data_IF_942082918232
#
_entry.id   IF_942082918232
#
_cell.length_a   1.000
_cell.length_b   1.000
_cell.length_c   1.000
_cell.angle_alpha   90.00
_cell.angle_beta   90.00
_cell.angle_gamma   90.00
#
_symmetry.space_group_name_H-M   'P 1'
#
loop_
_entity.id
_entity.type
_entity.pdbx_description
1 polymer ?
#
# COMPACT_ATOMS: atom_id res chain seq x y z
N UNK A 1 26.40 -54.46 -29.01
CA UNK A 1 27.34 -53.16 -28.20
C UNK A 1 26.04 -52.31 -28.86
N UNK A 2 24.98 -52.03 -27.94
CA UNK A 2 24.10 -50.74 -28.04
C UNK A 2 23.28 -50.39 -27.06
N UNK A 3 23.94 -50.66 -25.45
CA UNK A 3 23.64 -50.48 -24.19
C UNK A 3 24.12 -49.54 -23.15
N UNK A 4 25.23 -48.74 -23.47
CA UNK A 4 26.10 -48.19 -22.72
C UNK A 4 26.20 -46.54 -22.92
N UNK A 5 25.56 -45.97 -23.71
CA UNK A 5 25.66 -44.50 -24.63
C UNK A 5 24.47 -43.83 -23.71
N UNK A 6 23.43 -44.49 -22.98
CA UNK A 6 22.04 -43.85 -22.56
C UNK A 6 22.67 -43.43 -20.90
N UNK A 7 23.42 -44.12 -20.22
CA UNK A 7 23.62 -43.76 -18.98
C UNK A 7 24.77 -42.61 -18.52
N UNK A 8 25.18 -41.89 -19.70
CA UNK A 8 26.24 -40.78 -19.44
C UNK A 8 25.79 -39.58 -19.46
N UNK A 9 24.55 -39.63 -20.18
CA UNK A 9 23.79 -37.91 -21.07
C UNK A 9 22.99 -37.86 -19.86
N UNK A 10 22.68 -38.54 -18.79
CA UNK A 10 21.71 -38.67 -17.82
C UNK A 10 22.42 -37.34 -16.06
N UNK A 11 23.84 -37.38 -16.58
CA UNK A 11 24.62 -36.55 -15.37
C UNK A 11 24.97 -35.25 -15.66
N UNK A 12 23.82 -34.45 -16.99
CA UNK A 12 24.64 -33.30 -16.93
C UNK A 12 23.37 -31.69 -16.74
N UNK A 13 22.47 -32.42 -15.86
CA UNK A 13 21.29 -31.71 -15.93
C UNK A 13 22.12 -30.63 -14.55
N UNK A 14 22.49 -29.59 -14.90
CA UNK A 14 22.75 -28.60 -13.88
C UNK A 14 21.75 -28.65 -13.09
N UNK A 15 21.98 -29.43 -12.00
CA UNK A 15 21.00 -28.48 -10.37
C UNK A 15 21.34 -26.62 -10.30
N UNK A 16 20.90 -26.10 -11.10
CA UNK A 16 21.17 -25.05 -10.82
C UNK A 16 20.75 -24.50 -9.26
N UNK A 17 21.50 -24.52 -8.00
CA UNK A 17 21.55 -24.17 -6.88
C UNK A 17 20.52 -22.55 -7.36
N UNK A 18 19.46 -22.63 -7.39
CA UNK A 18 18.51 -21.51 -6.69
C UNK A 18 19.00 -20.33 -6.11
N UNK A 19 19.88 -19.56 -6.67
CA UNK A 19 20.93 -19.01 -5.77
C UNK A 19 20.07 -17.86 -5.29
N UNK A 20 19.17 -18.00 -3.80
CA UNK A 20 18.62 -16.73 -2.84
C UNK A 20 18.50 -15.61 -3.09
N UNK A 21 17.85 -14.76 -3.98
CA UNK A 21 17.48 -13.15 -4.24
C UNK A 21 16.67 -12.35 -3.95
N UNK A 22 16.60 -10.87 -3.58
CA UNK A 22 15.95 -10.57 -2.95
C UNK A 22 16.00 -8.95 -3.82
N UNK A 23 14.83 -8.84 -4.73
CA UNK A 23 14.61 -7.55 -4.95
C UNK A 23 13.87 -6.87 -4.18
N UNK A 24 13.83 -5.49 -4.52
CA UNK A 24 13.90 -4.29 -3.56
C UNK A 24 13.76 -3.04 -4.25
N UNK A 25 12.24 -3.06 -4.30
CA UNK A 25 11.56 -1.73 -4.73
C UNK A 25 11.33 -0.44 -3.82
N UNK A 26 11.79 0.62 -3.63
CA UNK A 26 12.15 2.02 -2.83
C UNK A 26 11.63 3.10 -4.04
N UNK A 27 10.99 3.81 -3.57
CA UNK A 27 10.05 5.28 -3.82
C UNK A 27 10.36 5.84 -2.62
N UNK A 28 11.28 6.98 -2.76
CA UNK A 28 12.04 7.34 -1.47
C UNK A 28 11.06 8.68 -1.53
N UNK A 29 9.81 9.58 -2.16
CA UNK A 29 9.22 10.44 -1.69
C UNK A 29 8.01 10.17 -0.70
N UNK A 30 7.53 8.96 -1.53
CA UNK A 30 6.38 8.53 -0.53
C UNK A 30 6.46 7.61 0.63
N UNK A 31 8.05 7.09 0.72
CA UNK A 31 8.15 6.15 1.71
C UNK A 31 8.34 4.98 1.30
N UNK A 32 7.37 4.36 -0.18
CA UNK A 32 7.13 3.16 -0.52
C UNK A 32 7.93 2.33 -0.85
N UNK A 33 8.06 0.85 0.15
CA UNK A 33 8.83 0.00 -0.34
C UNK A 33 8.46 -1.40 -0.51
N UNK A 34 9.10 -2.10 -1.42
CA UNK A 34 8.11 -3.60 -1.87
C UNK A 34 9.27 -4.34 -1.33
N UNK A 35 9.63 -5.34 -1.12
CA UNK A 35 10.83 -6.64 -1.24
C UNK A 35 10.25 -7.54 -1.31
N UNK A 36 10.74 -8.38 -2.21
CA UNK A 36 9.93 -9.80 -2.97
C UNK A 36 11.40 -10.55 -2.75
N UNK A 37 11.05 -11.91 -2.32
CA UNK A 37 13.21 -12.59 -2.60
C UNK A 37 12.35 -13.86 -1.94
N UNK A 38 13.71 -14.63 -2.17
CA UNK A 38 13.52 -15.77 -1.44
C UNK A 38 15.21 -16.27 -0.26
N UNK A 39 15.16 -16.89 0.78
CA UNK A 39 16.47 -16.94 1.61
C UNK A 39 16.49 -18.03 1.57
N UNK A 40 17.86 -18.90 2.01
CA UNK A 40 17.99 -20.28 2.69
C UNK A 40 17.88 -19.30 4.11
N UNK A 41 16.77 -20.06 5.32
CA UNK A 41 17.05 -20.28 6.54
C UNK A 41 17.30 -21.23 7.24
N UNK A 42 18.15 -21.31 8.14
CA UNK A 42 18.39 -21.86 9.45
C UNK A 42 17.76 -22.10 10.57
N UNK A 43 16.48 -22.34 10.83
CA UNK A 43 16.04 -22.22 11.76
C UNK A 43 16.18 -22.96 12.78
N UNK A 44 16.35 -22.46 14.27
CA UNK A 44 16.97 -22.91 15.23
C UNK A 44 15.88 -23.38 16.24
N UNK A 45 14.17 -23.35 15.82
CA UNK A 45 13.22 -23.98 16.51
C UNK A 45 12.18 -23.63 15.64
N UNK A 46 11.15 -24.76 15.65
CA UNK A 46 9.73 -24.88 14.90
C UNK A 46 8.88 -23.91 15.30
N UNK A 47 8.91 -22.32 15.91
CA UNK A 47 8.55 -20.38 15.75
C UNK A 47 9.59 -19.68 15.04
N UNK A 48 10.00 -20.07 14.34
CA UNK A 48 11.01 -18.89 13.87
C UNK A 48 10.50 -17.80 13.80
N UNK A 49 11.12 -16.57 13.95
CA UNK A 49 10.13 -15.19 13.59
C UNK A 49 11.01 -14.29 12.73
N UNK A 50 10.77 -13.10 12.46
CA UNK A 50 11.30 -11.93 11.38
C UNK A 50 10.49 -10.72 11.94
N UNK A 51 11.58 -9.49 11.62
CA UNK A 51 10.59 -8.40 12.69
C UNK A 51 10.93 -7.51 11.08
N UNK A 52 10.07 -6.50 10.47
CA UNK A 52 9.70 -5.59 9.71
C UNK A 52 9.47 -4.33 10.29
N UNK A 53 9.20 -3.36 9.41
CA UNK A 53 9.04 -1.93 10.06
C UNK A 53 7.43 -2.32 9.96
N UNK A 54 6.74 -1.15 10.97
CA UNK A 54 5.84 -1.42 11.00
C UNK A 54 4.44 -1.28 10.66
N UNK A 55 4.38 -0.77 9.25
CA UNK A 55 3.55 -0.59 8.42
C UNK A 55 3.52 -1.85 7.39
N UNK A 56 4.59 -2.55 7.11
CA UNK A 56 4.59 -3.56 6.64
C UNK A 56 3.12 -4.54 6.21
N UNK A 57 3.03 -5.00 4.98
CA UNK A 57 2.19 -5.89 4.97
C UNK A 57 2.55 -6.95 3.99
N UNK A 58 2.70 -8.12 4.49
CA UNK A 58 2.91 -9.17 4.03
C UNK A 58 2.06 -9.71 2.84
N UNK A 59 2.38 -10.08 1.71
CA UNK A 59 1.95 -10.06 0.47
C UNK A 59 2.02 -10.80 -0.21
N UNK A 60 3.31 -11.93 0.23
CA UNK A 60 3.57 -13.47 0.10
C UNK A 60 4.37 -13.99 1.32
N UNK A 61 4.14 -15.35 1.28
CA UNK A 61 5.26 -16.06 2.58
C UNK A 61 4.80 -16.98 2.46
N UNK A 62 5.92 -17.99 2.28
CA UNK A 62 5.71 -19.71 2.26
C UNK A 62 7.37 -19.87 2.59
N UNK A 63 7.02 -21.47 3.12
CA UNK A 63 8.56 -22.14 3.55
C UNK A 63 7.86 -23.73 3.36
N UNK A 64 8.88 -24.67 3.04
CA UNK A 64 8.56 -26.22 2.85
C UNK A 64 7.58 -26.87 4.43
N UNK A 65 8.36 -26.32 5.20
CA UNK A 65 7.86 -27.15 6.34
C UNK A 65 6.25 -26.21 7.56
N UNK A 66 6.40 -24.88 6.76
CA UNK A 66 5.16 -23.94 7.01
C UNK A 66 3.93 -25.04 7.11
N UNK A 67 3.12 -24.59 8.38
CA UNK A 67 2.02 -25.09 8.81
C UNK A 67 0.82 -23.83 8.59
N UNK A 68 1.41 -22.67 9.77
CA UNK A 68 0.90 -21.33 9.56
C UNK A 68 1.66 -20.21 9.83
N UNK A 69 1.30 -19.11 9.65
CA UNK A 69 2.12 -18.04 10.11
C UNK A 69 1.16 -17.22 10.92
N UNK A 70 1.50 -16.03 11.98
CA UNK A 70 1.02 -15.04 12.70
C UNK A 70 1.62 -13.77 12.17
N UNK A 71 0.87 -12.52 12.34
CA UNK A 71 1.31 -11.02 12.22
C UNK A 71 0.99 -10.70 13.60
N UNK A 72 2.01 -10.08 13.80
CA UNK A 72 2.04 -9.35 15.25
C UNK A 72 2.34 -8.04 14.87
N UNK A 73 1.15 -6.86 14.88
CA UNK A 73 1.89 -4.98 14.33
C UNK A 73 2.11 -4.37 15.61
N UNK A 74 2.82 -3.97 16.03
CA UNK A 74 2.98 -2.86 16.88
C UNK A 74 4.16 -1.49 16.76
N UNK A 75 4.14 -0.93 17.85
CA UNK A 75 4.40 0.54 17.19
C UNK A 75 5.84 0.33 16.72
N UNK A 76 6.60 -0.82 17.41
CA UNK A 76 8.09 -0.73 17.21
C UNK A 76 8.55 -1.78 15.80
N UNK A 77 7.08 -2.48 15.12
CA UNK A 77 7.79 -2.85 13.97
C UNK A 77 6.32 -3.93 13.84
N UNK A 78 6.86 -4.76 12.88
CA UNK A 78 5.56 -6.02 12.46
C UNK A 78 6.32 -7.65 12.24
N UNK A 79 6.03 -8.19 13.75
CA UNK A 79 6.42 -9.06 14.35
C UNK A 79 5.90 -11.02 13.23
N UNK A 80 6.58 -11.16 12.36
CA UNK A 80 5.93 -12.16 11.89
C UNK A 80 6.75 -13.45 12.39
N UNK A 81 6.01 -14.58 12.89
CA UNK A 81 6.19 -15.55 13.63
C UNK A 81 5.55 -17.06 12.42
N UNK A 82 6.43 -17.62 12.40
CA UNK A 82 6.23 -18.77 11.43
C UNK A 82 6.19 -20.24 12.08
N UNK A 83 5.11 -20.68 11.67
CA UNK A 83 4.70 -22.33 12.43
C UNK A 83 5.47 -23.40 11.90
N UNK A 84 6.24 -23.80 11.76
CA UNK A 84 7.03 -24.82 11.32
C UNK A 84 6.78 -26.33 11.83
N UNK A 85 6.43 -26.99 10.80
CA UNK A 85 6.55 -28.40 11.41
C UNK A 85 7.76 -29.30 11.79
N UNK A 86 9.25 -29.03 11.17
CA UNK A 86 10.46 -29.36 11.08
C UNK A 86 11.28 -28.10 11.55
N UNK A 87 12.14 -27.99 12.49
CA UNK A 87 13.15 -26.81 12.08
C UNK A 87 14.54 -27.31 11.68
N UNK A 88 14.23 -27.63 10.32
CA UNK A 88 15.06 -28.00 9.34
C UNK A 88 15.93 -26.57 8.13
N UNK A 89 16.87 -26.73 7.68
CA UNK A 89 17.60 -25.76 6.35
C UNK A 89 16.45 -25.97 5.62
N UNK A 90 15.89 -24.90 4.66
CA UNK A 90 14.42 -25.08 3.83
C UNK A 90 14.93 -23.76 3.39
N UNK A 91 14.14 -23.42 2.37
CA UNK A 91 14.01 -22.32 1.85
C UNK A 91 12.83 -21.42 2.01
N UNK A 92 13.15 -20.08 2.56
CA UNK A 92 12.07 -18.97 3.08
C UNK A 92 11.68 -17.88 1.69
N UNK A 93 10.05 -18.17 1.24
CA UNK A 93 9.74 -17.14 0.31
C UNK A 93 9.10 -16.24 1.16
N UNK A 94 9.14 -14.76 0.35
CA UNK A 94 8.92 -13.77 0.72
C UNK A 94 8.83 -12.79 0.28
N UNK A 95 7.15 -12.10 0.71
CA UNK A 95 7.18 -10.27 0.02
C UNK A 95 6.12 -9.64 0.69
N UNK A 96 6.94 -8.33 0.66
CA UNK A 96 6.00 -7.76 1.67
C UNK A 96 6.22 -6.12 0.87
N UNK A 97 5.24 -5.25 1.28
CA UNK A 97 5.22 -3.81 1.33
C UNK A 97 4.23 -2.79 2.13
N UNK A 98 5.08 -1.57 1.92
CA UNK A 98 4.06 -0.52 2.90
C UNK A 98 5.21 0.77 3.01
N UNK A 99 5.08 1.68 3.96
CA UNK A 99 5.29 2.96 4.00
C UNK A 99 6.45 2.99 4.61
N UNK A 100 7.62 3.15 4.76
CA UNK A 100 8.61 3.95 5.61
C UNK A 100 8.48 5.36 5.73
N UNK A 101 8.65 6.11 6.76
CA UNK A 101 8.76 7.51 6.76
C UNK A 101 10.30 8.33 7.05
N UNK A 102 10.40 8.03 5.24
CA UNK A 102 11.64 9.01 4.89
C UNK A 102 11.83 10.38 4.96
N UNK A 103 13.04 10.86 5.62
CA UNK A 103 13.00 12.62 4.98
C UNK A 103 13.70 13.17 4.56
N UNK A 104 13.80 14.04 3.84
CA UNK A 104 14.68 14.98 2.94
C UNK A 104 14.92 14.24 1.63
N UNK A 105 16.88 14.77 1.32
CA UNK A 105 17.21 14.69 -0.02
C UNK A 105 18.10 13.56 -0.23
N UNK A 106 18.31 12.85 1.16
CA UNK A 106 18.83 11.30 1.40
C UNK A 106 18.24 10.79 2.58
N UNK A 107 18.55 9.22 2.07
CA UNK A 107 17.39 8.47 3.28
C UNK A 107 18.84 7.59 3.14
N UNK A 108 18.79 7.42 4.30
CA UNK A 108 19.23 6.23 5.22
C UNK A 108 18.49 5.01 5.51
N UNK A 109 18.82 3.56 4.53
CA UNK A 109 17.94 2.36 5.14
C UNK A 109 18.82 1.46 5.62
N UNK A 110 18.22 1.59 7.13
CA UNK A 110 19.37 0.49 7.78
C UNK A 110 18.29 -0.29 8.59
N UNK A 111 18.93 -0.66 10.06
CA UNK A 111 18.15 -1.55 11.14
C UNK A 111 16.95 -0.92 11.75
N UNK A 112 17.56 0.39 11.65
CA UNK A 112 16.23 1.38 12.94
C UNK A 112 15.28 1.57 11.54
N UNK A 113 15.54 1.52 10.10
CA UNK A 113 14.09 1.79 9.62
C UNK A 113 13.43 0.38 9.02
N UNK A 114 14.11 -1.04 9.30
CA UNK A 114 13.21 -2.50 9.51
C UNK A 114 13.30 -2.38 7.81
N UNK A 115 14.01 -1.79 7.06
CA UNK A 115 13.45 -1.87 5.33
C UNK A 115 13.33 -3.80 5.14
N UNK A 116 14.51 -4.24 5.49
CA UNK A 116 14.99 -5.40 5.25
C UNK A 116 14.32 -6.74 6.21
N UNK A 117 13.99 -7.78 6.24
CA UNK A 117 13.74 -8.60 7.30
C UNK A 117 14.69 -8.26 8.59
N UNK A 118 14.76 -8.20 9.52
CA UNK A 118 15.25 -9.14 11.15
C UNK A 118 14.90 -10.55 11.29
N UNK A 119 15.90 -11.52 10.96
CA UNK A 119 15.44 -12.28 10.93
C UNK A 119 16.09 -13.05 12.60
N UNK A 120 15.32 -14.02 13.20
CA UNK A 120 15.73 -14.38 14.71
C UNK A 120 16.77 -15.38 14.45
N UNK A 121 16.73 -15.98 12.84
CA UNK A 121 17.21 -17.53 12.66
C UNK A 121 18.38 -16.71 11.31
N UNK A 122 19.60 -17.89 11.13
CA UNK A 122 20.78 -17.40 10.32
C UNK A 122 20.13 -17.92 8.63
N UNK A 123 20.19 -17.00 7.70
CA UNK A 123 20.14 -16.76 6.83
C UNK A 123 21.23 -16.95 5.85
N UNK A 124 21.28 -17.33 4.79
CA UNK A 124 22.14 -17.72 3.63
C UNK A 124 22.66 -16.03 3.38
N UNK A 125 23.59 -15.99 2.42
CA UNK A 125 23.53 -14.39 2.11
C UNK A 125 22.95 -14.28 0.62
N UNK A 126 21.58 -13.82 0.50
CA UNK A 126 20.98 -13.30 -0.69
C UNK A 126 21.98 -12.08 -1.19
N UNK A 127 21.96 -12.27 -2.39
CA UNK A 127 22.17 -10.68 -3.32
C UNK A 127 20.86 -10.00 -3.05
N UNK A 128 20.94 -9.12 -3.00
CA UNK A 128 19.84 -7.76 -2.78
C UNK A 128 20.01 -6.87 -4.06
N UNK A 129 18.97 -7.18 -4.44
CA UNK A 129 19.15 -5.93 -6.03
C UNK A 129 17.90 -5.16 -5.81
N UNK A 130 18.67 -3.53 -5.83
CA UNK A 130 17.60 -2.82 -5.21
C UNK A 130 17.50 -1.74 -6.75
N UNK A 131 16.09 -1.49 -6.88
CA UNK A 131 15.09 -0.61 -7.91
C UNK A 131 14.92 0.93 -6.97
N UNK A 132 15.29 1.94 -8.04
CA UNK A 132 15.47 3.08 -7.38
C UNK A 132 14.82 3.99 -8.90
N UNK A 133 13.59 5.11 -8.66
CA UNK A 133 13.21 5.78 -9.24
C UNK A 133 14.30 6.47 -10.03
N UNK A 134 14.74 7.07 -11.44
CA UNK A 134 15.30 7.81 -12.36
C UNK A 134 15.99 9.30 -11.47
N UNK A 135 15.25 9.59 -10.56
CA UNK A 135 15.78 10.93 -9.94
C UNK A 135 16.69 10.65 -8.26
N UNK A 136 16.53 9.06 -8.61
CA UNK A 136 17.28 8.67 -6.97
C UNK A 136 18.63 8.03 -7.64
N UNK A 137 19.75 8.37 -6.81
CA UNK A 137 20.67 7.07 -7.18
C UNK A 137 21.19 6.40 -6.13
N UNK A 138 21.39 4.93 -5.65
CA UNK A 138 22.16 4.30 -5.28
C UNK A 138 23.51 5.14 -4.72
N UNK A 139 23.46 5.76 -3.02
CA UNK A 139 25.03 6.44 -2.80
C UNK A 139 26.09 5.73 -2.44
N UNK A 140 25.66 4.60 -1.40
CA UNK A 140 26.59 3.62 -1.09
C UNK A 140 26.28 2.69 0.07
N UNK A 141 26.81 1.87 -0.12
CA UNK A 141 26.22 0.21 0.56
C UNK A 141 27.00 0.60 1.89
N UNK A 142 26.82 0.49 3.20
CA UNK A 142 27.32 0.46 4.14
C UNK A 142 27.97 -1.14 4.92
N UNK A 143 26.84 -1.50 4.66
CA UNK A 143 26.48 -2.99 4.94
C UNK A 143 25.80 -4.34 4.12
N UNK A 144 26.09 -5.46 4.19
CA UNK A 144 25.46 -6.65 3.44
C UNK A 144 25.49 -7.63 4.53
N UNK A 145 24.48 -8.77 3.84
CA UNK A 145 25.02 -9.97 4.45
C UNK A 145 25.77 -10.21 4.96
N UNK A 146 26.27 -11.10 5.57
CA UNK A 146 25.24 -11.67 6.79
C UNK A 146 24.84 -10.57 8.02
N UNK A 147 25.32 -9.56 7.92
CA UNK A 147 25.37 -8.16 7.98
C UNK A 147 23.51 -7.71 7.79
N UNK A 148 23.01 -7.10 8.80
CA UNK A 148 22.00 -6.40 8.32
C UNK A 148 22.33 -5.43 7.52
N UNK A 149 21.76 -5.91 6.28
CA UNK A 149 21.55 -4.62 4.92
C UNK A 149 21.39 -2.90 4.87
N UNK A 150 22.90 -2.64 5.11
CA UNK A 150 22.51 -0.62 5.31
C UNK A 150 23.10 -0.09 3.93
N UNK A 151 22.38 0.78 3.41
CA UNK A 151 22.40 1.60 2.31
C UNK A 151 21.86 2.92 2.00
N UNK A 152 22.15 4.26 1.96
CA UNK A 152 21.77 5.20 1.43
C UNK A 152 21.99 5.50 0.21
N UNK A 153 20.15 6.28 -0.35
CA UNK A 153 19.84 6.73 -1.48
C UNK A 153 19.61 8.29 -1.27
N UNK A 154 20.14 8.63 -2.35
CA UNK A 154 19.90 10.13 -2.79
C UNK A 154 18.86 10.71 -4.13
N UNK A 155 18.30 12.18 -3.99
CA UNK A 155 17.98 12.74 -4.43
C UNK A 155 18.82 13.12 -6.24
N UNK A 156 19.18 13.18 -7.01
CA UNK A 156 19.85 13.81 -8.19
C UNK A 156 19.19 14.96 -8.53
N UNK A 157 17.93 15.60 -8.61
CA UNK A 157 17.25 16.39 -9.22
C UNK A 157 17.34 17.51 -8.43
N UNK A 158 17.91 17.81 -7.10
CA UNK A 158 18.05 18.83 -5.97
C UNK A 158 19.44 19.07 -6.25
N UNK A 159 20.32 18.73 -6.89
CA UNK A 159 21.60 19.10 -7.63
C UNK A 159 21.62 20.27 -8.98
N UNK A 160 20.21 20.39 -9.12
CA UNK A 160 19.85 20.86 -10.95
C UNK A 160 18.82 21.93 -11.27
N UNK A 161 18.51 22.26 -9.86
CA UNK A 161 17.41 23.86 -10.08
C UNK A 161 17.42 24.66 -9.26
N UNK A 162 17.95 25.27 -10.11
CA UNK A 162 17.91 27.28 -10.17
C UNK A 162 17.09 27.53 -11.52
N UNK A 163 15.72 27.57 -11.43
CA UNK A 163 14.80 29.13 -11.96
C UNK A 163 13.52 28.58 -12.48
N UNK A 164 12.44 29.25 -11.79
CA UNK A 164 10.83 29.20 -11.91
C UNK A 164 9.98 29.31 -12.77
N UNK A 165 9.26 28.23 -12.65
CA UNK A 165 8.08 28.73 -14.11
C UNK A 165 6.62 28.59 -13.51
N UNK A 166 5.85 29.71 -13.90
CA UNK A 166 4.75 30.45 -13.10
C UNK A 166 3.62 29.73 -13.71
N UNK A 167 2.43 29.45 -13.54
CA UNK A 167 1.33 28.53 -13.45
C UNK A 167 0.72 29.55 -14.30
N UNK A 168 -0.38 29.41 -15.35
CA UNK A 168 -1.73 29.84 -16.32
C UNK A 168 -2.25 28.56 -16.68
N UNK A 169 -3.38 28.45 -16.06
CA UNK A 169 -4.82 27.64 -16.40
C UNK A 169 -5.22 28.08 -17.80
N UNK A 170 -5.76 27.12 -18.80
CA UNK A 170 -7.19 27.75 -19.36
C UNK A 170 -8.65 26.93 -19.72
N UNK A 171 -9.44 27.49 -19.95
CA UNK A 171 -10.56 26.60 -19.83
C UNK A 171 -10.59 26.41 -21.49
N UNK A 172 -11.46 25.51 -21.36
CA UNK A 172 -12.09 25.28 -23.33
C UNK A 172 -13.14 24.10 -23.34
N UNK A 173 -14.47 25.26 -24.05
CA UNK A 173 -15.38 24.27 -24.65
C UNK A 173 -14.97 24.04 -26.39
N UNK A 174 -15.70 22.77 -26.39
CA UNK A 174 -15.68 21.85 -27.83
C UNK A 174 -16.69 20.81 -27.68
N UNK A 175 -18.03 21.34 -28.34
CA UNK A 175 -19.00 20.36 -29.39
C UNK A 175 -18.83 18.91 -29.31
N UNK A 176 -20.04 18.54 -28.74
CA UNK A 176 -20.21 16.98 -28.50
C UNK A 176 -20.68 16.49 -29.27
N UNK A 177 -19.88 15.82 -30.48
CA UNK A 177 -20.30 14.07 -30.80
C UNK A 177 -19.13 13.75 -31.50
N UNK A 178 -18.00 14.30 -31.84
CA UNK A 178 -16.50 14.12 -32.09
C UNK A 178 -15.56 13.74 -31.34
N UNK A 179 -15.70 15.11 -30.13
CA UNK A 179 -14.96 14.99 -29.11
C UNK A 179 -15.13 13.41 -28.03
N UNK A 180 -16.62 12.98 -28.25
CA UNK A 180 -16.36 12.00 -27.34
C UNK A 180 -16.11 10.84 -27.87
N UNK A 181 -16.50 10.51 -29.22
CA UNK A 181 -16.30 9.28 -29.86
C UNK A 181 -14.33 9.50 -30.21
N UNK A 182 -13.45 10.44 -29.99
CA UNK A 182 -11.94 10.71 -29.41
C UNK A 182 -11.81 10.73 -28.36
N UNK A 183 -12.51 10.84 -26.90
CA UNK A 183 -12.23 10.63 -25.80
C UNK A 183 -12.61 8.72 -25.47
N UNK A 184 -13.96 8.13 -25.99
CA UNK A 184 -13.98 6.76 -26.11
C UNK A 184 -12.72 5.89 -27.15
N UNK A 185 -12.08 6.39 -28.05
CA UNK A 185 -10.87 5.78 -28.46
C UNK A 185 -9.77 6.16 -27.28
N UNK A 186 -9.52 7.02 -26.82
CA UNK A 186 -8.24 7.30 -25.74
C UNK A 186 -8.67 6.17 -24.55
N UNK A 187 -9.51 6.53 -24.32
CA UNK A 187 -9.50 5.93 -23.07
C UNK A 187 -10.16 3.91 -23.48
N UNK A 188 -10.24 3.79 -24.40
CA UNK A 188 -10.05 2.09 -24.85
C UNK A 188 -8.68 1.86 -24.73
N UNK A 189 -7.93 2.63 -25.81
CA UNK A 189 -6.24 2.54 -25.80
C UNK A 189 -5.68 2.28 -24.68
N UNK A 190 -5.97 3.15 -23.27
CA UNK A 190 -5.71 3.46 -21.90
C UNK A 190 -5.89 2.16 -21.29
N UNK A 191 -7.21 1.92 -20.98
CA UNK A 191 -8.20 0.19 -20.70
C UNK A 191 -6.49 -0.75 -21.16
N UNK A 192 -6.46 -0.66 -22.44
CA UNK A 192 -5.78 -1.96 -23.12
C UNK A 192 -4.36 -2.00 -22.57
N UNK A 193 -3.66 -0.27 -22.78
CA UNK A 193 -2.71 -0.23 -22.09
C UNK A 193 -2.41 -0.64 -21.04
N UNK A 194 -3.91 -0.05 -19.94
CA UNK A 194 -3.62 -1.35 -18.64
C UNK A 194 -3.40 -2.60 -18.54
N UNK A 195 -4.20 -3.47 -19.28
CA UNK A 195 -4.79 -4.64 -19.51
C UNK A 195 -3.07 -5.41 -19.83
N UNK A 196 -2.22 -4.78 -20.87
CA UNK A 196 -1.02 -4.91 -21.30
C UNK A 196 0.29 -5.07 -20.33
N UNK A 197 -0.35 -4.23 -19.54
CA UNK A 197 1.10 -3.57 -18.29
C UNK A 197 1.68 -2.33 -19.01
N UNK A 198 1.40 -1.58 -20.20
CA UNK A 198 2.29 -1.01 -20.51
C UNK A 198 2.46 0.32 -20.07
N UNK A 199 3.37 0.01 -19.38
CA UNK A 199 3.54 1.75 -18.71
C UNK A 199 4.01 2.85 -20.00
N UNK A 200 4.39 2.06 -20.96
CA UNK A 200 5.24 3.08 -22.02
C UNK A 200 3.99 4.15 -22.89
N UNK A 201 2.79 2.69 -23.33
CA UNK A 201 1.74 3.40 -23.85
C UNK A 201 0.66 4.60 -22.85
N UNK A 202 1.43 3.72 -21.77
CA UNK A 202 -0.14 4.77 -20.80
C UNK A 202 0.54 6.20 -20.72
N UNK A 203 2.15 6.49 -20.68
CA UNK A 203 2.34 7.39 -20.57
C UNK A 203 2.43 8.62 -21.92
N UNK A 204 2.30 7.66 -23.39
CA UNK A 204 2.13 8.72 -23.94
C UNK A 204 0.56 8.85 -24.34
N UNK A 205 -0.19 8.65 -23.15
CA UNK A 205 -1.62 9.18 -23.15
C UNK A 205 -1.67 10.43 -22.26
N UNK A 206 -0.43 10.47 -21.08
CA UNK A 206 -0.29 11.65 -20.00
C UNK A 206 0.23 12.97 -20.49
N UNK A 207 -0.60 14.07 -20.18
CA UNK A 207 0.23 15.11 -20.08
C UNK A 207 1.63 14.86 -19.35
N UNK A 208 2.42 15.96 -19.54
CA UNK A 208 3.71 15.81 -18.21
C UNK A 208 3.28 16.07 -16.74
N UNK A 209 2.78 16.70 -16.42
CA UNK A 209 2.17 16.96 -15.00
C UNK A 209 2.01 15.06 -14.59
N UNK A 210 0.94 14.60 -15.40
CA UNK A 210 0.65 13.36 -14.46
C UNK A 210 1.60 11.95 -14.88
N UNK A 211 2.62 12.19 -15.87
CA UNK A 211 3.68 11.65 -16.17
C UNK A 211 4.71 11.77 -14.81
N UNK A 212 5.12 12.92 -14.34
CA UNK A 212 5.65 13.36 -13.46
C UNK A 212 5.18 12.51 -11.89
N UNK A 213 3.97 12.76 -11.47
CA UNK A 213 3.17 12.23 -11.03
C UNK A 213 3.09 10.26 -11.08
N UNK A 214 3.60 9.94 -11.76
CA UNK A 214 4.08 8.52 -11.74
C UNK A 214 2.68 8.07 -12.06
N UNK A 215 1.18 8.36 -12.70
CA UNK A 215 -0.03 7.83 -13.17
C UNK A 215 0.12 6.29 -13.88
N UNK A 216 1.47 6.51 -14.80
CA UNK A 216 1.63 5.22 -15.56
C UNK A 216 2.18 4.24 -14.96
N UNK A 217 3.16 4.20 -14.60
CA UNK A 217 3.37 3.02 -13.93
C UNK A 217 2.45 2.69 -12.75
N UNK A 218 1.81 3.58 -12.23
CA UNK A 218 0.79 3.47 -10.77
C UNK A 218 -0.40 2.04 -11.76
N UNK A 219 -0.68 2.76 -12.49
CA UNK A 219 -1.59 2.00 -13.57
C UNK A 219 -1.53 0.67 -14.20
N UNK A 220 -0.07 0.74 -14.47
CA UNK A 220 0.18 -0.33 -15.47
C UNK A 220 0.66 -1.45 -14.35
N UNK A 221 0.91 -1.19 -12.88
CA UNK A 221 1.42 -2.02 -11.63
C UNK A 221 -0.08 -2.85 -11.45
N UNK A 222 -1.18 -3.07 -11.86
CA UNK A 222 -2.16 -3.54 -11.30
C UNK A 222 -2.01 -4.91 -11.60
N UNK A 223 -2.21 -5.82 -10.65
CA UNK A 223 -1.97 -7.72 -10.42
C UNK A 223 -2.79 -7.84 -11.05
N UNK A 224 -2.26 -9.06 -11.99
CA UNK A 224 -2.67 -10.04 -12.89
C UNK A 224 -3.98 -10.85 -12.35
N UNK A 225 -3.73 -11.43 -10.57
CA UNK A 225 -4.84 -11.71 -9.98
C UNK A 225 -6.19 -11.09 -10.26
N UNK A 226 -5.98 -9.50 -10.38
CA UNK A 226 -7.64 -8.60 -10.31
C UNK A 226 -8.06 -9.33 -12.01
N UNK A 227 -7.48 -9.90 -12.69
CA UNK A 227 -8.10 -10.06 -14.08
C UNK A 227 -7.92 -8.66 -15.22
N UNK A 228 -8.66 -8.62 -16.33
CA UNK A 228 -8.95 -8.06 -16.93
C UNK A 228 -8.99 -5.90 -16.00
N UNK A 229 -9.01 -5.24 -16.74
CA UNK A 229 -9.43 -3.89 -15.85
C UNK A 229 -10.41 -3.53 -17.74
N UNK A 230 -11.86 -3.27 -17.37
CA UNK A 230 -12.96 -2.83 -18.41
C UNK A 230 -13.17 -1.55 -17.55
N UNK A 231 -13.68 -0.64 -19.15
CA UNK A 231 -13.74 -0.01 -19.05
C UNK A 231 -15.13 0.92 -19.00
N UNK A 232 -15.91 1.60 -18.64
CA UNK A 232 -16.97 2.38 -19.34
C UNK A 232 -16.91 3.90 -19.28
N UNK A 233 -17.35 4.93 -20.35
CA UNK A 233 -17.50 5.89 -20.20
C UNK A 233 -19.00 6.40 -20.66
N UNK A 234 -19.40 7.25 -18.81
CA UNK A 234 -20.95 7.75 -19.23
C UNK A 234 -21.16 9.21 -19.81
N UNK A 235 -19.69 9.71 -19.85
CA UNK A 235 -19.72 11.40 -19.73
C UNK A 235 -18.15 11.21 -20.53
N UNK A 236 -18.15 12.20 -20.53
CA UNK A 236 -16.74 12.93 -21.23
C UNK A 236 -15.47 13.39 -20.14
N UNK A 237 -15.83 13.54 -18.72
CA UNK A 237 -15.10 13.83 -17.81
C UNK A 237 -14.66 12.45 -16.53
N UNK A 238 -15.85 10.90 -17.05
CA UNK A 238 -16.15 10.22 -15.90
C UNK A 238 -15.53 8.84 -16.66
N UNK A 239 -14.36 8.28 -15.97
CA UNK A 239 -14.07 6.81 -16.76
C UNK A 239 -14.81 6.13 -15.64
N UNK A 240 -15.62 4.97 -15.56
CA UNK A 240 -15.83 4.06 -14.64
C UNK A 240 -14.81 2.70 -15.00
N UNK A 241 -13.45 2.02 -14.27
CA UNK A 241 -12.84 1.56 -14.12
C UNK A 241 -13.60 -0.26 -13.23
N UNK A 242 -13.70 -1.59 -13.95
CA UNK A 242 -13.97 -2.20 -13.18
C UNK A 242 -12.69 -3.70 -13.61
N UNK A 243 -12.46 -3.87 -12.24
CA UNK A 243 -11.87 -5.54 -12.49
C UNK A 243 -12.38 -7.04 -12.40
N UNK A 244 -12.39 -8.42 -12.51
CA UNK A 244 -12.92 -9.27 -12.55
C UNK A 244 -12.81 -9.89 -11.01
N UNK A 245 -12.01 -8.86 -10.08
CA UNK A 245 -11.63 -9.22 -8.62
C UNK A 245 -11.56 -7.77 -8.20
N UNK A 246 -11.82 -7.16 -6.92
CA UNK A 246 -11.78 -5.68 -6.27
C UNK A 246 -13.05 -4.57 -6.67
N UNK A 247 -12.31 -4.03 -6.47
CA UNK A 247 -13.56 -2.76 -6.03
C UNK A 247 -13.23 -2.21 -7.60
N UNK A 248 -14.26 -1.46 -7.75
CA UNK A 248 -14.82 -0.63 -9.00
C UNK A 248 -14.30 0.91 -8.71
N UNK A 249 -14.12 1.59 -9.64
CA UNK A 249 -13.39 2.76 -9.29
C UNK A 249 -13.91 3.60 -10.14
N UNK A 250 -14.04 4.99 -9.78
CA UNK A 250 -14.41 6.05 -10.53
C UNK A 250 -13.40 7.00 -10.67
N UNK A 251 -12.94 6.68 -11.97
CA UNK A 251 -11.83 8.14 -12.43
C UNK A 251 -12.36 9.39 -13.02
N UNK A 252 -12.21 10.66 -11.96
CA UNK A 252 -12.56 11.83 -12.55
C UNK A 252 -11.46 12.16 -13.59
N UNK A 253 -11.85 13.04 -15.05
CA UNK A 253 -10.77 13.00 -15.76
C UNK A 253 -10.42 14.25 -16.49
N UNK A 254 -10.11 15.17 -16.78
CA UNK A 254 -10.01 15.96 -17.82
C UNK A 254 -9.00 15.72 -18.84
N UNK A 255 -9.59 15.97 -20.60
CA UNK A 255 -8.83 15.58 -21.54
C UNK A 255 -8.46 17.32 -21.92
N UNK A 256 -7.09 17.03 -22.73
CA UNK A 256 -6.78 18.22 -23.08
C UNK A 256 -5.95 18.35 -24.67
N UNK A 257 -6.55 19.11 -25.85
CA UNK A 257 -6.16 18.85 -26.91
C UNK A 257 -4.53 19.56 -26.87
N UNK A 258 -3.34 19.49 -27.46
CA UNK A 258 -2.08 19.58 -27.65
C UNK A 258 -2.03 19.23 -29.32
N UNK A 259 -1.68 19.96 -29.87
CA UNK A 259 -1.67 19.58 -31.62
C UNK A 259 -2.50 18.56 -32.07
N UNK A 260 -1.66 17.57 -32.72
CA UNK A 260 -2.97 16.69 -33.09
C UNK A 260 -3.19 15.18 -31.95
N UNK A 261 -3.19 15.52 -31.26
CA UNK A 261 -3.37 14.54 -30.22
C UNK A 261 -4.02 15.01 -28.77
N UNK A 262 -4.47 14.10 -28.19
CA UNK A 262 -5.53 14.38 -27.05
C UNK A 262 -4.46 13.64 -25.81
N UNK A 263 -4.19 14.08 -24.57
CA UNK A 263 -3.59 14.42 -23.59
C UNK A 263 -4.77 13.69 -22.24
N UNK A 264 -4.23 13.35 -21.45
CA UNK A 264 -5.26 13.12 -20.06
C UNK A 264 -4.53 14.42 -19.12
N UNK A 265 -5.09 15.42 -18.81
CA UNK A 265 -4.40 16.68 -18.40
C UNK A 265 -4.67 16.33 -17.28
N UNK A 266 -5.64 15.69 -16.10
CA UNK A 266 -6.12 15.21 -14.93
C UNK A 266 -6.28 14.18 -14.55
N UNK A 267 -6.18 13.47 -13.68
CA UNK A 267 -6.87 12.36 -12.99
C UNK A 267 -6.99 11.96 -11.48
N UNK A 268 -8.32 12.03 -11.40
CA UNK A 268 -8.34 11.40 -9.65
C UNK A 268 -9.11 9.93 -9.75
N UNK A 269 -8.94 9.66 -9.23
CA UNK A 269 -9.16 7.96 -8.58
C UNK A 269 -9.92 8.19 -7.68
N UNK A 270 -11.31 7.95 -7.53
CA UNK A 270 -12.25 7.17 -6.45
C UNK A 270 -12.62 6.13 -6.40
N UNK A 271 -12.72 5.22 -5.35
CA UNK A 271 -13.47 4.17 -4.98
C UNK A 271 -15.14 4.07 -5.67
N UNK A 272 -15.34 3.57 -6.59
CA UNK A 272 -16.56 3.56 -6.76
C UNK A 272 -17.61 2.67 -5.95
N UNK A 273 -18.13 3.13 -4.54
CA UNK A 273 -18.47 2.11 -3.98
C UNK A 273 -20.56 2.79 -4.36
N UNK A 274 -21.34 1.86 -3.70
CA UNK A 274 -22.14 2.49 -3.22
C UNK A 274 -22.42 3.92 -2.57
N UNK A 275 -23.09 4.86 -2.80
CA UNK A 275 -23.32 6.20 -1.80
C UNK A 275 -23.73 5.85 -1.18
N UNK A 276 -22.94 6.05 0.38
CA UNK A 276 -23.79 6.14 1.84
C UNK A 276 -24.75 6.55 2.07
N UNK A 277 -25.99 6.01 1.97
CA UNK A 277 -27.41 7.00 2.45
C UNK A 277 -27.05 7.67 3.45
N UNK A 278 -27.38 8.90 2.94
CA UNK A 278 -27.32 10.14 3.99
C UNK A 278 -27.80 9.92 5.30
N UNK A 279 -28.47 9.29 5.76
CA UNK A 279 -29.32 8.96 6.62
C UNK A 279 -28.09 7.65 7.65
N UNK A 280 -27.28 6.92 7.00
CA UNK A 280 -26.25 6.32 7.24
C UNK A 280 -24.73 6.99 7.49
N UNK A 281 -24.47 8.08 6.59
CA UNK A 281 -23.34 9.14 7.00
C UNK A 281 -23.98 10.05 8.03
N UNK A 282 -25.40 10.52 8.40
CA UNK A 282 -25.34 11.55 9.65
C UNK A 282 -25.66 10.40 10.55
N UNK A 283 -26.01 8.80 10.66
CA UNK A 283 -26.30 8.45 12.04
C UNK A 283 -24.60 7.73 12.08
N UNK A 284 -23.44 7.78 11.33
CA UNK A 284 -22.14 7.94 11.94
C UNK A 284 -21.32 9.02 12.62
N UNK A 285 -21.25 9.94 11.87
CA UNK A 285 -21.02 11.27 12.02
C UNK A 285 -21.94 11.59 13.81
N UNK A 286 -23.09 11.41 13.66
CA UNK A 286 -24.41 11.65 15.03
C UNK A 286 -22.94 10.98 16.02
N UNK A 287 -22.79 9.35 15.74
CA UNK A 287 -22.44 8.50 16.31
C UNK A 287 -20.62 9.20 16.78
N UNK A 288 -20.36 9.65 16.11
CA UNK A 288 -18.70 10.00 15.95
C UNK A 288 -18.82 11.35 16.71
N UNK A 289 -19.89 11.83 17.09
CA UNK A 289 -20.18 12.96 17.82
C UNK A 289 -20.08 13.11 19.62
N UNK A 290 -21.11 11.92 19.59
CA UNK A 290 -21.54 11.35 20.51
C UNK A 290 -20.18 10.38 21.39
N UNK A 291 -19.67 9.64 20.94
CA UNK A 291 -18.28 9.23 21.55
C UNK A 291 -17.64 10.50 21.37
N UNK A 292 -17.02 10.99 21.00
CA UNK A 292 -16.19 12.45 21.37
C UNK A 292 -16.46 13.31 22.80
N UNK A 293 -17.51 13.31 22.50
CA UNK A 293 -18.82 13.78 24.03
C UNK A 293 -18.55 13.22 25.03
N UNK A 294 -18.83 11.69 25.18
CA UNK A 294 -18.54 10.53 25.91
C UNK A 294 -17.25 10.62 26.72
N UNK A 295 -15.95 11.11 25.51
CA UNK A 295 -15.00 11.32 26.18
C UNK A 295 -14.62 12.66 26.65
N UNK A 296 -15.45 13.63 25.98
CA UNK A 296 -15.28 15.04 27.28
C UNK A 296 -15.70 15.11 27.59
N UNK A 297 -16.61 14.43 28.52
CA UNK A 297 -17.83 14.13 29.85
C UNK A 297 -16.97 12.90 30.62
N UNK A 298 -16.16 12.84 30.63
CA UNK A 298 -15.21 11.26 31.02
C UNK A 298 -16.25 10.15 31.41
N UNK A 299 -17.56 9.58 30.66
CA UNK A 299 -18.20 9.08 30.92
C UNK A 299 -17.93 7.66 30.51
N UNK A 300 -17.47 6.80 31.83
CA UNK A 300 -17.08 5.51 31.25
C UNK A 300 -18.06 5.08 30.78
N UNK A 301 -19.29 4.97 31.70
CA UNK A 301 -20.58 4.05 31.57
C UNK A 301 -20.79 3.80 29.84
N UNK A 302 -21.30 5.17 29.11
CA UNK A 302 -21.60 5.44 27.99
C UNK A 302 -20.37 4.84 26.93
N UNK A 303 -19.13 5.29 27.07
CA UNK A 303 -17.68 4.25 26.20
C UNK A 303 -18.04 3.26 26.66
N UNK A 304 -17.91 2.72 27.43
CA UNK A 304 -18.13 0.97 27.72
C UNK A 304 -19.29 0.39 26.95
N UNK A 305 -20.56 1.05 26.58
CA UNK A 305 -20.95 0.65 25.94
C UNK A 305 -21.44 0.37 24.61
N UNK A 306 -20.68 1.77 23.92
CA UNK A 306 -19.94 1.62 22.68
C UNK A 306 -19.27 0.60 22.15
N UNK A 307 -18.35 -0.38 23.04
CA UNK A 307 -17.07 -0.95 22.96
C UNK A 307 -17.82 -2.50 23.12
N UNK A 308 -17.43 -3.01 22.34
CA UNK A 308 -17.44 -4.86 22.01
C UNK A 308 -16.87 -4.92 23.60
N UNK A 309 -17.70 -5.74 23.80
CA UNK A 309 -16.69 -6.73 25.02
C UNK A 309 -15.88 -7.37 24.71
N UNK A 310 -15.89 -8.18 23.28
CA UNK A 310 -15.04 -8.81 22.96
C UNK A 310 -14.16 -8.29 22.16
N UNK A 311 -13.82 -7.09 21.69
CA UNK A 311 -13.03 -6.17 21.04
C UNK A 311 -11.70 -7.22 21.18
N UNK A 312 -10.86 -7.51 20.29
CA UNK A 312 -9.67 -7.86 20.21
C UNK A 312 -8.33 -7.33 20.68
N UNK A 313 -8.75 -6.40 20.65
CA UNK A 313 -7.71 -5.33 21.59
C UNK A 313 -7.90 -5.27 22.92
N UNK A 314 -9.07 -5.50 24.06
CA UNK A 314 -9.36 -5.73 25.39
C UNK A 314 -10.40 -4.41 25.74
N UNK A 315 -11.16 -4.45 25.77
CA UNK A 315 -12.94 -3.10 26.43
C UNK A 315 -11.78 -2.48 26.98
N UNK A 316 -11.11 -2.85 28.15
CA UNK A 316 -10.48 -1.47 28.53
C UNK A 316 -9.15 -1.08 28.34
N UNK A 317 -8.73 -1.47 27.20
CA UNK A 317 -7.49 -0.92 26.66
C UNK A 317 -7.73 0.28 25.59
N UNK A 318 -9.26 0.16 25.16
CA UNK A 318 -10.02 0.91 24.28
C UNK A 318 -10.42 2.02 24.54
N UNK A 319 -11.32 2.13 25.96
CA UNK A 319 -11.53 2.88 26.57
C UNK A 319 -10.39 3.79 27.01
N UNK A 320 -9.32 3.06 28.29
CA UNK A 320 -8.24 4.21 28.40
C UNK A 320 -7.28 5.22 27.11
N UNK A 321 -7.79 4.42 25.89
CA UNK A 321 -7.16 5.24 24.74
C UNK A 321 -8.04 6.40 24.00
N UNK A 322 -9.79 5.92 23.99
CA UNK A 322 -10.38 7.24 23.86
C UNK A 322 -10.24 8.01 24.99
N UNK A 323 -10.38 7.62 26.12
CA UNK A 323 -9.64 8.98 27.13
C UNK A 323 -8.93 9.65 27.05
N UNK A 324 -7.77 9.17 26.11
CA UNK A 324 -6.45 10.27 26.00
C UNK A 324 -6.74 10.59 24.79
N UNK A 325 -7.51 10.71 23.91
CA UNK A 325 -8.18 11.45 22.87
C UNK A 325 -8.02 12.62 23.11
N UNK A 326 -7.84 13.67 21.95
CA UNK A 326 -8.44 15.22 22.38
C UNK A 326 -9.67 15.23 21.96
N UNK A 327 -10.88 15.68 22.68
CA UNK A 327 -12.20 15.86 22.55
C UNK A 327 -12.29 17.23 22.45
N UNK A 328 -11.46 18.38 22.77
CA UNK A 328 -11.92 20.15 22.34
C UNK A 328 -11.85 20.01 20.97
N UNK A 329 -11.41 19.56 20.13
CA UNK A 329 -11.59 19.87 18.42
C UNK A 329 -12.19 18.41 18.16
N UNK A 330 -12.89 19.17 17.28
CA UNK A 330 -14.09 18.25 16.27
C UNK A 330 -13.36 17.49 15.77
N UNK A 331 -13.97 16.03 15.97
CA UNK A 331 -13.58 14.67 15.26
C UNK A 331 -14.43 15.07 13.48
N UNK A 332 -13.65 14.41 12.46
CA UNK A 332 -14.46 13.93 11.36
C UNK A 332 -14.24 13.10 11.00
N UNK A 333 -15.19 12.51 10.20
CA UNK A 333 -15.51 11.38 9.27
C UNK A 333 -14.88 11.89 7.71
N UNK A 334 -13.86 11.27 7.65
CA UNK A 334 -13.15 10.93 6.42
C UNK A 334 -13.66 10.31 5.03
N UNK A 335 -13.70 8.66 5.75
CA UNK A 335 -14.37 8.11 4.94
C UNK A 335 -15.11 6.81 5.18
N UNK A 336 -15.83 6.04 5.20
CA UNK A 336 -16.70 4.81 5.19
C UNK A 336 -16.92 3.77 3.98
N UNK A 337 -16.63 2.60 4.10
CA UNK A 337 -16.82 1.25 4.13
C UNK A 337 -18.04 0.31 4.22
N UNK A 338 -18.80 0.23 3.24
CA UNK A 338 -19.97 -0.89 3.57
C UNK A 338 -19.50 -2.17 3.57
N UNK A 339 -18.41 -2.59 3.28
CA UNK A 339 -18.49 -4.17 3.36
C UNK A 339 -17.08 -4.45 3.43
N UNK A 340 -16.07 -5.08 4.95
CA UNK A 340 -16.84 -4.34 6.40
C UNK A 340 -17.23 -3.71 6.19
N UNK A 341 -18.22 -3.15 7.51
CA UNK A 341 -18.67 -1.60 7.70
C UNK A 341 -17.31 -0.97 8.58
N UNK A 342 -16.67 0.28 8.16
CA UNK A 342 -15.49 0.46 8.72
C UNK A 342 -15.80 1.56 8.10
N UNK A 343 -15.24 2.88 9.40
CA UNK A 343 -15.28 4.53 9.44
C UNK A 343 -13.93 4.74 9.86
N UNK A 344 -13.33 5.88 8.86
CA UNK A 344 -12.22 6.67 9.20
C UNK A 344 -12.77 7.57 9.75
N UNK A 345 -11.54 7.85 10.84
CA UNK A 345 -12.30 9.22 11.74
C UNK A 345 -10.98 10.10 12.12
N UNK A 346 -10.46 11.39 11.74
CA UNK A 346 -9.97 11.73 11.60
C UNK A 346 -10.12 12.89 13.26
N UNK A 347 -9.01 12.67 13.50
CA UNK A 347 -8.63 13.30 15.10
C UNK A 347 -7.85 14.32 15.36
N UNK A 348 -7.64 15.12 15.26
CA UNK A 348 -6.74 17.04 15.77
C UNK A 348 -6.40 16.33 17.11
N UNK A 349 -4.93 15.60 17.63
CA UNK A 349 -4.72 15.53 18.81
C UNK A 349 -4.29 16.59 19.41
N UNK A 350 -2.93 17.13 18.49
CA UNK A 350 -2.28 18.02 19.39
C UNK A 350 -1.36 18.95 18.04
N UNK A 351 -0.69 19.87 18.43
CA UNK A 351 -0.40 20.81 17.42
C UNK A 351 0.36 20.18 16.14
N UNK A 352 1.39 18.85 16.63
CA UNK A 352 1.70 18.02 15.71
C UNK A 352 1.25 17.16 15.38
N UNK A 353 0.28 16.43 16.10
CA UNK A 353 -0.10 14.83 16.24
C UNK A 353 -1.79 15.02 15.90
N UNK A 354 -2.07 14.17 14.51
CA UNK A 354 -3.24 13.86 14.47
C UNK A 354 -3.60 12.48 13.95
N UNK A 355 -4.42 12.23 14.09
CA UNK A 355 -4.35 10.21 14.27
C UNK A 355 -5.87 10.03 13.22
N UNK A 356 -5.34 8.95 12.28
CA UNK A 356 -6.79 8.34 11.93
C UNK A 356 -7.36 7.47 12.30
N UNK A 357 -8.68 7.68 13.02
CA UNK A 357 -9.18 6.10 13.59
C UNK A 357 -9.80 5.14 12.39
N UNK A 358 -9.25 4.16 12.14
CA UNK A 358 -10.61 2.77 11.63
C UNK A 358 -11.12 2.42 12.58
N UNK A 359 -12.54 2.69 12.51
CA UNK A 359 -13.50 2.32 13.41
C UNK A 359 -14.22 1.24 12.75
N UNK A 360 -14.01 -0.05 12.93
CA UNK A 360 -15.28 -1.03 12.47
C UNK A 360 -16.57 -1.18 13.37
N UNK A 361 -17.52 -0.88 12.71
CA UNK A 361 -18.38 -0.63 13.54
C UNK A 361 -19.81 -1.86 12.79
N UNK A 362 -20.61 -2.40 14.16
CA UNK A 362 -21.81 -3.03 14.17
C UNK A 362 -22.57 -2.76 14.73
N UNK A 363 -24.02 -2.84 13.92
CA UNK A 363 -25.24 -2.06 14.07
C UNK A 363 -25.59 -2.79 15.94
N UNK A 364 -25.25 -1.67 17.23
CA UNK A 364 -26.31 -2.25 18.10
C UNK A 364 -27.54 -2.04 18.34
N UNK A 365 -28.70 -2.15 19.69
CA UNK A 365 -29.71 -2.03 19.65
C UNK A 365 -30.12 -0.68 19.21
N UNK A 366 -29.33 0.18 19.95
CA UNK A 366 -29.87 1.87 19.94
C UNK A 366 -28.53 2.60 19.62
N UNK A 367 -27.26 2.42 19.13
CA UNK A 367 -26.11 2.72 18.53
C UNK A 367 -25.03 1.48 18.03
N UNK A 368 -24.36 2.59 17.35
CA UNK A 368 -22.48 2.09 17.06
C UNK A 368 -22.04 0.94 17.71
N UNK A 369 -21.74 -0.06 17.50
CA UNK A 369 -20.63 -0.39 18.65
C UNK A 369 -19.43 -0.65 17.71
N UNK A 370 -18.51 -0.60 18.30
CA UNK A 370 -17.07 -0.42 17.68
C UNK A 370 -16.37 -2.19 17.83
N UNK A 371 -15.77 -2.79 16.97
CA UNK A 371 -15.74 -3.99 17.14
C UNK A 371 -14.15 -4.06 16.95
N UNK A 372 -13.95 -3.18 16.13
CA UNK A 372 -12.20 -3.36 15.85
C UNK A 372 -11.82 -1.85 15.55
N UNK A 373 -10.57 -1.52 16.63
CA UNK A 373 -10.17 0.11 16.68
C UNK A 373 -8.48 0.01 16.13
N UNK A 374 -8.56 0.61 15.15
CA UNK A 374 -6.86 0.48 14.13
C UNK A 374 -6.80 2.24 14.40
N UNK A 375 -5.66 2.43 14.72
CA UNK A 375 -5.07 3.80 14.85
C UNK A 375 -4.01 4.43 14.04
N UNK A 376 -3.88 5.35 12.98
CA UNK A 376 -2.93 5.30 12.46
C UNK A 376 -2.34 7.23 12.74
N UNK A 377 -1.52 7.40 13.10
CA UNK A 377 -1.03 8.69 13.41
C UNK A 377 -0.32 9.31 11.66
N UNK A 378 -1.11 10.41 11.75
CA UNK A 378 -0.90 11.07 10.61
C UNK A 378 -0.12 13.00 10.57
N UNK A 379 1.29 12.67 11.20
CA UNK A 379 2.08 13.68 11.26
C UNK A 379 2.87 13.87 10.45
#
# INVERSE_FOLDING_TARGET
MKKSIAFLLLLLFPCGVATADVGVFFVPESGFLRVQGEVIMEPGSQAPFFLLFPTAQITELWADEMLEYNVQRGLHGTVVTLRLRQAKPQTLSFSYEGFLSPGGSEVLLDRDSLWFPEFSFAIGSPQINLELPANWELGAWHSQPPMYPALTVRNTALAAAEEPQAATTPVVDTTGREAVSRIQMQVTRLTNSINQRNASEIDALLSHALREAGLAPYLASLPPSYGPVTSSVPDEFTILFSTDKGFRYQASVAWQERGDHLELAAFELTPLGTPIPRELLSSVQEFVRELRLAVQGDNQETLSSLIDADIPQGQGAVLKFLFSLNPAVPWTVEYAVLEPFVVTVFVPHAEHTKLLLNLGLTPGQSHWIINRLEIVPVG
#
